data_IF_425199298870
#
_entry.id   IF_425199298870
#
_cell.length_a   1.000
_cell.length_b   1.000
_cell.length_c   1.000
_cell.angle_alpha   90.00
_cell.angle_beta   90.00
_cell.angle_gamma   90.00
#
_symmetry.space_group_name_H-M   'P 1'
#
loop_
_entity.id
_entity.type
_entity.pdbx_description
1 polymer ?
#
# COMPACT_ATOMS: atom_id res chain seq x y z
N UNK A 1 -33.61 4.89 3.64
CA UNK A 1 -32.35 5.19 3.82
C UNK A 1 -31.86 6.30 3.75
N UNK A 2 -31.17 6.91 4.43
CA UNK A 2 -30.43 8.50 4.48
C UNK A 2 -29.38 8.35 3.26
N UNK A 3 -29.11 8.68 1.90
CA UNK A 3 -28.86 8.58 0.89
C UNK A 3 -27.21 8.82 0.91
N UNK A 4 -26.81 9.65 2.58
CA UNK A 4 -25.55 10.61 2.48
C UNK A 4 -24.62 8.93 3.08
N UNK A 5 -25.14 7.66 3.52
CA UNK A 5 -24.78 6.61 4.09
C UNK A 5 -23.93 5.88 3.29
N UNK A 6 -23.66 5.80 1.94
CA UNK A 6 -23.51 5.28 1.24
C UNK A 6 -22.11 4.99 0.43
N UNK A 7 -21.18 4.31 0.46
CA UNK A 7 -20.05 4.76 -0.48
C UNK A 7 -19.90 5.20 -1.88
N UNK A 8 -21.51 5.38 -2.48
CA UNK A 8 -21.90 5.95 -3.59
C UNK A 8 -21.87 7.35 -3.43
N UNK A 9 -22.09 7.78 -2.36
CA UNK A 9 -22.39 9.48 -2.35
C UNK A 9 -20.83 9.74 -2.26
N UNK A 10 -19.37 9.19 -1.38
CA UNK A 10 -18.53 9.52 -1.57
C UNK A 10 -18.02 9.77 -2.98
N UNK A 11 -18.73 8.51 -3.86
CA UNK A 11 -17.79 8.56 -5.34
C UNK A 11 -18.78 9.92 -6.18
N UNK A 12 -19.63 10.25 -5.62
CA UNK A 12 -20.03 11.24 -6.44
C UNK A 12 -19.50 12.68 -6.26
N UNK A 13 -18.64 13.03 -4.83
CA UNK A 13 -17.89 13.97 -4.40
C UNK A 13 -16.28 13.94 -4.74
N UNK A 14 -15.51 12.48 -5.22
CA UNK A 14 -14.42 12.76 -5.34
C UNK A 14 -13.00 13.92 -5.66
N UNK A 15 -14.34 14.77 -6.29
CA UNK A 15 -13.50 15.92 -7.09
C UNK A 15 -13.79 16.81 -5.91
N UNK A 16 -14.77 16.82 -5.44
CA UNK A 16 -15.21 18.30 -4.44
C UNK A 16 -14.33 18.30 -3.03
N UNK A 17 -13.34 18.92 -3.40
CA UNK A 17 -12.32 19.44 -1.90
C UNK A 17 -13.13 20.56 -1.07
N UNK A 18 -14.43 20.81 -1.13
CA UNK A 18 -14.88 22.03 -0.25
C UNK A 18 -15.71 21.59 0.55
N UNK A 19 -16.08 21.90 1.33
CA UNK A 19 -16.57 21.84 2.69
C UNK A 19 -16.05 20.55 3.41
N UNK A 20 -17.39 20.13 4.61
CA UNK A 20 -16.98 19.18 5.57
C UNK A 20 -17.68 18.07 5.27
N UNK A 21 -16.85 16.99 6.49
CA UNK A 21 -17.62 15.59 6.53
C UNK A 21 -17.31 15.49 7.77
N UNK A 22 -18.32 15.06 8.34
CA UNK A 22 -18.30 14.20 9.79
C UNK A 22 -17.86 12.48 9.92
N UNK A 23 -17.74 12.56 11.21
CA UNK A 23 -17.22 11.45 11.48
C UNK A 23 -17.65 9.81 10.68
N UNK A 24 -18.90 9.86 11.01
CA UNK A 24 -19.63 9.11 10.58
C UNK A 24 -20.04 8.58 9.23
N UNK A 25 -19.84 9.16 8.61
CA UNK A 25 -19.50 9.31 6.99
C UNK A 25 -18.13 9.37 6.27
N UNK A 26 -16.93 9.42 6.62
CA UNK A 26 -15.73 9.57 6.67
C UNK A 26 -15.30 7.94 6.82
N UNK A 27 -15.61 7.22 8.10
CA UNK A 27 -14.87 6.15 8.30
C UNK A 27 -15.58 5.07 7.96
N UNK A 28 -16.46 5.00 7.49
CA UNK A 28 -17.44 3.98 6.46
C UNK A 28 -16.22 4.15 5.53
N UNK A 29 -16.33 4.95 4.80
CA UNK A 29 -15.27 5.11 3.36
C UNK A 29 -14.21 4.83 3.27
N UNK A 30 -13.24 5.02 4.21
CA UNK A 30 -11.80 4.85 4.58
C UNK A 30 -11.96 3.07 4.68
N UNK A 31 -12.93 2.44 5.31
CA UNK A 31 -13.52 0.87 5.83
C UNK A 31 -13.24 0.40 4.04
N UNK A 32 -14.30 1.29 3.62
CA UNK A 32 -14.44 0.61 1.81
C UNK A 32 -13.14 0.68 1.11
N UNK A 33 -12.44 1.45 1.09
CA UNK A 33 -11.12 1.80 0.52
C UNK A 33 -9.77 0.72 1.15
N UNK A 34 -10.05 0.37 1.75
CA UNK A 34 -9.31 -0.47 2.71
C UNK A 34 -9.78 -1.91 2.53
N UNK A 35 -10.84 -2.32 2.84
CA UNK A 35 -11.22 -3.67 2.50
C UNK A 35 -11.24 -3.60 0.19
N UNK A 36 -11.32 -2.84 -0.72
CA UNK A 36 -10.88 -2.77 -1.88
C UNK A 36 -9.34 -2.97 -2.04
N UNK A 37 -8.70 -2.08 -1.17
CA UNK A 37 -6.69 -2.63 -1.20
C UNK A 37 -6.47 -4.08 -0.51
N UNK A 38 -7.05 -4.49 0.33
CA UNK A 38 -7.19 -5.58 0.83
C UNK A 38 -7.38 -6.60 -0.57
N UNK A 39 -8.34 -7.04 -0.99
CA UNK A 39 -8.77 -7.33 -2.43
C UNK A 39 -7.90 -7.64 -3.31
N UNK A 40 -7.38 -6.12 -3.93
CA UNK A 40 -6.45 -5.55 -4.89
C UNK A 40 -5.21 -6.33 -4.71
N UNK A 41 -4.71 -6.19 -2.78
CA UNK A 41 -3.49 -6.89 -2.79
C UNK A 41 -3.60 -8.59 -3.12
N UNK A 42 -4.95 -9.57 -2.57
CA UNK A 42 -5.49 -10.33 -2.97
C UNK A 42 -4.81 -11.05 -4.44
N UNK A 43 -5.51 -10.12 -4.83
CA UNK A 43 -5.68 -10.24 -6.32
C UNK A 43 -4.12 -10.48 -6.88
N UNK A 44 -3.56 -9.44 -6.80
CA UNK A 44 -2.24 -9.66 -6.82
C UNK A 44 -1.44 -10.11 -6.48
N UNK A 45 -1.04 -10.55 -5.28
CA UNK A 45 -0.63 -11.43 -4.76
C UNK A 45 -0.40 -13.04 -4.74
N UNK A 46 -2.02 -13.67 -4.97
CA UNK A 46 -2.04 -14.84 -5.90
C UNK A 46 -1.28 -15.34 -6.96
N UNK A 47 -1.80 -14.58 -8.13
CA UNK A 47 -0.92 -14.95 -9.26
C UNK A 47 0.85 -14.82 -9.39
N UNK A 48 1.54 -13.67 -8.36
CA UNK A 48 2.52 -13.51 -7.59
C UNK A 48 3.52 -14.39 -7.25
N UNK A 49 2.58 -15.51 -6.19
CA UNK A 49 2.94 -16.11 -5.41
C UNK A 49 3.24 -17.65 -6.73
N UNK A 50 1.99 -17.48 -7.43
CA UNK A 50 1.93 -18.79 -8.96
C UNK A 50 3.29 -18.76 -9.51
N UNK A 51 3.66 -17.70 -10.11
CA UNK A 51 4.22 -17.37 -11.10
C UNK A 51 5.82 -17.39 -10.43
N UNK A 52 5.65 -17.27 -9.04
CA UNK A 52 7.27 -17.70 -8.12
C UNK A 52 7.32 -19.00 -8.33
N UNK A 53 5.96 -19.84 -7.67
CA UNK A 53 6.42 -21.38 -8.02
C UNK A 53 6.84 -22.03 -9.03
N UNK A 54 5.85 -21.04 -10.03
CA UNK A 54 5.91 -21.90 -11.33
C UNK A 54 7.20 -21.74 -11.98
N UNK A 55 8.13 -20.23 -11.64
CA UNK A 55 9.41 -20.31 -12.48
C UNK A 55 10.47 -21.14 -11.40
N UNK A 56 10.64 -21.71 -10.16
CA UNK A 56 10.86 -22.04 -9.55
C UNK A 56 11.19 -24.13 -10.13
N UNK A 57 9.81 -24.22 -10.21
CA UNK A 57 9.39 -25.88 -10.64
C UNK A 57 9.48 -26.02 -12.50
N UNK A 58 9.99 -24.70 -12.98
CA UNK A 58 10.25 -25.16 -14.76
C UNK A 58 12.22 -25.07 -14.26
N UNK A 59 12.80 -24.29 -13.38
CA UNK A 59 14.06 -24.13 -13.17
C UNK A 59 14.37 -25.64 -12.74
N UNK A 60 13.86 -26.24 -11.76
CA UNK A 60 14.13 -27.43 -10.94
C UNK A 60 13.86 -28.31 -12.10
N UNK A 61 13.09 -28.94 -12.91
CA UNK A 61 13.03 -29.80 -13.92
C UNK A 61 13.96 -29.64 -14.66
N UNK A 62 14.76 -28.38 -15.18
CA UNK A 62 15.75 -28.20 -16.01
C UNK A 62 17.03 -28.20 -15.84
N UNK A 63 17.38 -28.92 -13.87
CA UNK A 63 18.73 -29.19 -13.37
C UNK A 63 18.10 -29.99 -12.39
N UNK A 64 17.83 -31.38 -13.32
CA UNK A 64 17.59 -32.16 -12.39
C UNK A 64 18.82 -32.67 -11.32
N UNK A 65 19.57 -32.61 -12.21
CA UNK A 65 21.02 -33.12 -11.44
C UNK A 65 21.60 -32.68 -10.07
N UNK A 66 21.12 -30.99 -9.96
CA UNK A 66 20.94 -30.09 -8.43
C UNK A 66 19.52 -29.92 -7.52
N UNK A 67 19.16 -30.72 -8.08
CA UNK A 67 17.30 -30.63 -7.39
C UNK A 67 17.02 -31.80 -6.60
N UNK A 68 17.28 -31.68 -5.40
CA UNK A 68 16.20 -32.87 -4.15
C UNK A 68 15.30 -32.56 -4.13
N UNK A 69 14.29 -33.33 -4.39
CA UNK A 69 12.90 -33.42 -4.34
C UNK A 69 12.59 -34.44 -3.00
N UNK A 70 12.27 -33.79 -1.48
CA UNK A 70 11.98 -34.39 -0.64
C UNK A 70 10.28 -34.34 -0.69
N UNK A 71 9.59 -35.64 -1.42
CA UNK A 71 8.13 -35.53 -0.81
C UNK A 71 7.80 -37.13 -0.21
N UNK A 72 6.81 -36.71 0.81
CA UNK A 72 6.11 -37.34 1.42
C UNK A 72 5.11 -37.28 2.29
N UNK A 73 4.24 -37.73 3.12
CA UNK A 73 2.45 -37.67 3.47
C UNK A 73 2.50 -36.43 4.00
N UNK A 74 1.85 -35.71 2.83
CA UNK A 74 1.80 -34.07 3.46
C UNK A 74 2.82 -32.85 3.43
N UNK A 75 4.26 -33.20 2.92
CA UNK A 75 5.16 -32.45 2.90
C UNK A 75 5.66 -32.12 1.43
N UNK A 76 5.47 -31.62 0.87
CA UNK A 76 6.76 -31.04 -0.44
C UNK A 76 7.66 -30.18 -0.20
N UNK A 77 8.90 -30.70 -0.23
CA UNK A 77 10.44 -29.91 0.11
C UNK A 77 11.06 -29.61 -1.45
N UNK A 78 11.86 -28.61 -2.28
CA UNK A 78 11.99 -28.73 -2.86
C UNK A 78 13.71 -28.07 -2.80
N UNK A 79 14.92 -28.53 -2.74
CA UNK A 79 16.14 -28.10 -2.32
C UNK A 79 17.08 -27.95 -3.44
N UNK A 80 17.32 -27.33 -3.97
CA UNK A 80 18.43 -26.68 -5.13
C UNK A 80 19.60 -26.45 -5.07
N UNK A 81 20.29 -27.22 -5.30
CA UNK A 81 21.74 -26.81 -4.87
C UNK A 81 22.68 -25.75 -5.87
N UNK A 82 23.07 -24.80 -5.46
CA UNK A 82 23.58 -23.90 -5.76
C UNK A 82 23.27 -22.52 -5.94
N UNK A 83 23.62 -21.51 -6.75
CA UNK A 83 22.95 -20.13 -7.15
C UNK A 83 21.89 -20.08 -7.80
N UNK A 84 20.37 -19.72 -7.14
CA UNK A 84 19.71 -20.04 -7.90
C UNK A 84 19.27 -18.33 -8.33
N UNK A 85 19.37 -18.41 -10.16
CA UNK A 85 18.98 -16.86 -10.33
C UNK A 85 18.36 -16.35 -9.92
N UNK A 86 18.52 -15.05 -9.66
CA UNK A 86 17.61 -13.94 -8.62
C UNK A 86 16.47 -13.56 -9.46
N UNK A 87 16.35 -13.61 -10.95
CA UNK A 87 14.83 -13.26 -11.86
C UNK A 87 14.16 -14.26 -11.66
N UNK A 88 14.05 -15.44 -11.05
CA UNK A 88 12.86 -16.09 -10.67
C UNK A 88 12.17 -15.46 -10.10
N UNK A 89 12.73 -14.70 -9.10
CA UNK A 89 12.21 -13.97 -7.84
C UNK A 89 11.45 -13.08 -8.23
N UNK A 90 12.63 -12.34 -8.91
CA UNK A 90 12.48 -10.46 -8.60
C UNK A 90 11.81 -10.49 -10.25
N UNK A 91 11.43 -11.12 -11.44
CA UNK A 91 10.92 -10.63 -12.20
C UNK A 91 8.56 -10.77 -11.81
N UNK A 92 8.28 -11.60 -11.47
CA UNK A 92 6.97 -11.78 -10.59
C UNK A 92 7.10 -10.71 -9.69
N UNK A 93 8.17 -10.02 -8.25
CA UNK A 93 7.57 -9.63 -7.54
C UNK A 93 7.90 -7.81 -8.20
N UNK A 94 8.31 -7.76 -9.23
CA UNK A 94 8.46 -6.26 -10.41
C UNK A 94 6.88 -6.01 -10.87
N UNK A 95 6.38 -6.61 -10.92
CA UNK A 95 4.82 -6.12 -11.65
C UNK A 95 4.20 -6.27 -10.49
N UNK A 96 4.31 -7.08 -9.72
CA UNK A 96 3.30 -6.78 -8.22
C UNK A 96 3.63 -5.68 -7.51
N UNK A 97 5.00 -4.86 -7.49
CA UNK A 97 5.31 -3.89 -6.67
C UNK A 97 4.64 -2.79 -7.78
N UNK A 98 4.36 -2.64 -8.57
CA UNK A 98 4.13 -1.91 -10.03
C UNK A 98 2.41 -1.44 -9.85
N UNK A 99 1.69 -2.97 -10.00
CA UNK A 99 0.51 -2.86 -9.34
C UNK A 99 0.59 -2.62 -7.79
N UNK A 100 0.77 -2.84 -6.76
CA UNK A 100 0.80 -1.98 -5.50
C UNK A 100 0.46 -0.33 -5.67
N UNK A 101 1.92 -0.32 -6.13
CA UNK A 101 1.95 1.25 -6.43
C UNK A 101 0.58 2.10 -6.98
N UNK A 102 0.38 1.18 -7.96
CA UNK A 102 -0.76 2.15 -8.94
C UNK A 102 -2.37 1.66 -7.97
N UNK A 103 -2.44 0.72 -7.03
CA UNK A 103 -3.10 0.49 -5.82
C UNK A 103 -3.28 1.58 -4.79
N UNK A 104 -1.94 1.56 -4.13
CA UNK A 104 -1.74 2.86 -3.24
C UNK A 104 -1.97 4.40 -3.93
N UNK A 105 -1.99 4.65 -5.26
CA UNK A 105 -1.73 6.40 -5.73
C UNK A 105 -3.30 6.12 -5.90
N UNK A 106 -4.31 5.01 -6.30
CA UNK A 106 -5.63 5.14 -6.77
C UNK A 106 -6.38 5.21 -5.21
N UNK A 107 -5.78 4.79 -4.16
CA UNK A 107 -6.07 4.70 -2.48
C UNK A 107 -6.69 6.25 -2.10
N UNK A 108 -5.33 6.95 -2.39
CA UNK A 108 -4.80 8.26 -2.09
C UNK A 108 -5.55 9.01 -3.00
N UNK A 109 -5.89 8.72 -4.37
CA UNK A 109 -6.61 9.87 -4.71
C UNK A 109 -8.36 9.41 -4.24
N UNK A 110 -8.84 8.48 -4.13
CA UNK A 110 -10.27 8.17 -3.39
C UNK A 110 -10.27 8.73 -2.19
N UNK A 111 -9.16 8.59 -1.17
CA UNK A 111 -9.19 9.28 -0.14
C UNK A 111 -8.84 10.98 0.19
N UNK A 112 -8.66 11.49 -0.86
CA UNK A 112 -7.25 12.92 -0.75
C UNK A 112 -8.93 13.78 -0.64
N UNK A 113 -9.98 14.38 -1.34
CA UNK A 113 -10.91 14.88 -1.12
C UNK A 113 -11.99 14.64 0.27
N UNK A 114 -12.18 13.57 0.84
CA UNK A 114 -12.59 13.10 2.21
C UNK A 114 -11.64 13.66 2.87
N UNK A 115 -10.39 13.25 3.06
CA UNK A 115 -9.47 13.54 4.06
C UNK A 115 -9.26 14.99 4.13
N UNK A 116 -9.67 15.55 3.01
CA UNK A 116 -9.19 17.31 3.11
C UNK A 116 -10.57 17.75 3.64
N UNK A 117 -12.39 17.21 3.23
CA UNK A 117 -13.18 18.05 3.90
C UNK A 117 -13.07 17.22 5.57
N UNK A 118 -12.81 16.30 5.67
CA UNK A 118 -12.30 15.99 7.28
C UNK A 118 -11.79 16.90 8.54
N UNK A 119 -10.60 16.71 7.70
CA UNK A 119 -9.71 18.27 8.28
C UNK A 119 -10.40 19.37 8.32
N UNK A 120 -11.06 19.95 7.42
CA UNK A 120 -11.88 20.98 7.57
C UNK A 120 -12.71 21.08 8.06
N UNK A 121 -13.55 19.44 8.71
CA UNK A 121 -14.51 19.61 9.91
C UNK A 121 -14.02 20.29 11.32
N UNK A 122 -13.00 19.41 11.22
CA UNK A 122 -12.31 19.87 12.69
C UNK A 122 -10.95 21.23 12.63
N UNK A 123 -11.56 22.54 11.38
CA UNK A 123 -11.16 23.57 11.58
C UNK A 123 -9.57 23.36 10.73
N UNK A 124 -9.10 22.55 10.29
CA UNK A 124 -7.58 21.97 9.86
C UNK A 124 -7.68 22.24 8.81
N UNK A 125 -6.44 22.76 8.14
CA UNK A 125 -6.30 22.88 6.54
C UNK A 125 -6.26 21.15 5.85
N UNK A 126 -6.50 21.11 4.98
CA UNK A 126 -6.42 20.51 3.93
C UNK A 126 -4.55 19.27 3.74
N UNK A 127 -3.90 20.43 3.71
CA UNK A 127 -2.67 20.44 3.58
C UNK A 127 -1.82 19.36 4.52
N UNK A 128 -2.53 19.13 6.04
CA UNK A 128 -2.17 17.87 6.82
C UNK A 128 -2.05 16.39 6.31
N UNK A 129 -3.29 16.23 5.25
CA UNK A 129 -3.24 14.95 4.11
C UNK A 129 -1.93 14.96 3.43
N UNK A 130 -1.17 15.84 3.16
CA UNK A 130 -0.07 15.53 2.57
C UNK A 130 0.80 15.20 3.25
N UNK A 131 1.08 14.57 4.53
CA UNK A 131 2.71 14.59 5.32
C UNK A 131 2.98 13.51 5.08
N UNK A 132 1.61 12.21 4.92
CA UNK A 132 2.47 10.79 4.67
C UNK A 132 3.11 10.97 3.34
N UNK A 133 2.35 11.17 2.65
CA UNK A 133 2.89 11.19 1.17
C UNK A 133 4.26 11.16 0.53
N UNK A 134 5.11 12.13 0.91
CA UNK A 134 6.56 12.18 0.27
C UNK A 134 7.28 11.07 0.47
N UNK A 135 6.62 10.63 2.12
CA UNK A 135 7.31 9.51 2.45
C UNK A 135 6.86 8.07 1.98
N UNK A 136 5.87 7.57 1.28
CA UNK A 136 5.10 7.05 0.68
C UNK A 136 5.86 6.78 -0.66
N UNK A 137 5.64 7.83 -1.09
CA UNK A 137 6.67 7.86 -2.70
C UNK A 137 8.53 7.39 -2.41
N UNK A 138 8.68 8.05 -1.42
CA UNK A 138 10.08 7.54 -1.62
C UNK A 138 10.29 6.34 -1.16
N UNK A 139 9.45 5.54 -0.20
CA UNK A 139 8.92 3.66 -0.11
C UNK A 139 9.15 3.52 -1.53
N UNK A 140 8.16 3.63 -2.24
CA UNK A 140 7.70 3.05 -3.55
C UNK A 140 8.77 3.21 -4.51
N UNK A 141 9.00 3.89 -4.20
CA UNK A 141 10.37 4.75 -5.33
C UNK A 141 11.55 3.21 -4.50
N UNK A 142 11.85 3.79 -3.51
CA UNK A 142 13.30 2.74 -3.17
C UNK A 142 12.94 1.39 -3.20
N UNK A 143 11.83 1.10 -2.64
CA UNK A 143 11.78 -0.51 -2.86
C UNK A 143 11.55 -0.67 -4.11
N UNK A 144 11.44 0.03 -5.27
CA UNK A 144 11.55 -0.75 -7.27
C UNK A 144 13.08 -0.43 -7.25
N UNK A 145 14.19 0.21 -7.07
CA UNK A 145 15.14 0.54 -7.00
C UNK A 145 15.89 -0.41 -6.41
N UNK A 146 15.34 -1.31 -5.41
CA UNK A 146 16.01 -2.22 -4.58
C UNK A 146 16.03 -3.83 -5.51
N UNK A 147 14.64 -3.62 -6.07
CA UNK A 147 14.73 -4.92 -6.96
C UNK A 147 15.64 -5.31 -7.65
N UNK A 148 15.41 -4.01 -8.50
CA UNK A 148 16.94 -3.73 -9.68
C UNK A 148 17.96 -4.08 -9.02
N UNK A 149 18.66 -3.53 -8.22
CA UNK A 149 20.22 -4.11 -7.07
C UNK A 149 19.74 -5.46 -6.81
N UNK A 150 19.02 -6.13 -6.48
CA UNK A 150 18.93 -7.62 -6.08
C UNK A 150 19.08 -8.24 -7.03
N UNK A 151 20.32 -8.52 -7.67
CA UNK A 151 20.53 -9.58 -8.46
C UNK A 151 21.98 -9.17 -9.37
N UNK A 152 22.51 -7.62 -8.51
CA UNK A 152 24.27 -7.55 -8.94
C UNK A 152 24.67 -8.39 -8.49
N UNK A 153 25.71 -8.76 -9.01
CA UNK A 153 27.14 -9.95 -8.68
C UNK A 153 27.96 -9.11 -8.15
N UNK A 154 28.76 -9.38 -6.48
CA UNK A 154 29.41 -8.51 -5.77
C UNK A 154 28.88 -7.91 -5.18
N UNK A 155 27.71 -7.13 -4.76
CA UNK A 155 27.52 -5.92 -3.92
C UNK A 155 27.39 -6.97 -1.93
N UNK A 156 28.30 -6.17 -1.64
CA UNK A 156 28.70 -6.28 -0.05
C UNK A 156 26.74 -5.94 0.61
N UNK A 157 26.39 -7.24 1.60
CA UNK A 157 25.26 -6.20 2.44
C UNK A 157 25.13 -4.78 2.78
N UNK A 158 25.51 -4.13 1.93
CA UNK A 158 25.07 -2.63 2.61
C UNK A 158 23.88 -2.21 3.61
N UNK A 159 24.30 -1.87 4.94
CA UNK A 159 23.33 -1.97 5.64
C UNK A 159 22.63 -0.38 5.55
N UNK A 160 23.26 0.19 4.83
CA UNK A 160 22.90 1.60 4.39
C UNK A 160 21.69 1.83 4.03
N UNK A 161 21.58 1.34 2.96
CA UNK A 161 20.46 1.53 2.26
C UNK A 161 19.01 0.77 2.80
N UNK A 162 19.18 -0.21 3.88
CA UNK A 162 18.30 -1.28 4.40
C UNK A 162 17.78 0.04 5.28
N UNK A 163 18.90 0.61 5.89
CA UNK A 163 18.79 1.79 7.27
C UNK A 163 17.69 2.95 7.11
N UNK A 164 18.44 3.34 6.03
CA UNK A 164 17.20 4.84 5.36
C UNK A 164 16.13 4.24 4.65
N UNK A 165 16.00 2.97 4.05
CA UNK A 165 14.36 2.59 4.08
C UNK A 165 13.62 2.35 5.31
N UNK A 166 13.86 1.12 6.22
CA UNK A 166 13.55 1.73 7.97
C UNK A 166 12.87 3.12 8.20
N UNK A 167 14.29 3.78 8.30
CA UNK A 167 13.89 4.92 8.61
C UNK A 167 12.70 5.57 7.90
N UNK A 168 12.92 5.64 6.68
CA UNK A 168 11.90 6.72 5.81
C UNK A 168 10.18 5.21 6.48
N UNK A 169 10.30 4.23 6.41
CA UNK A 169 8.86 3.80 6.90
C UNK A 169 9.00 4.14 8.38
N UNK A 170 9.36 4.45 9.19
CA UNK A 170 9.50 4.91 10.48
C UNK A 170 8.68 6.41 10.45
N UNK A 171 9.43 7.08 10.05
CA UNK A 171 8.95 8.61 9.57
C UNK A 171 7.31 8.35 9.09
N UNK A 172 7.22 7.83 8.12
CA UNK A 172 5.55 7.32 7.35
C UNK A 172 4.69 6.88 8.09
N UNK A 173 5.31 6.24 9.13
CA UNK A 173 3.87 5.27 10.09
C UNK A 173 3.87 6.71 11.54
N UNK A 174 4.82 7.21 11.59
CA UNK A 174 4.82 9.00 12.31
C UNK A 174 4.11 9.72 11.50
N UNK A 175 4.03 10.13 10.22
CA UNK A 175 3.02 10.76 9.70
C UNK A 175 1.50 10.55 9.82
N UNK A 176 1.47 8.98 9.38
CA UNK A 176 0.46 8.35 9.27
C UNK A 176 -1.05 8.76 10.60
N UNK A 177 0.22 8.20 11.92
CA UNK A 177 -0.31 8.31 13.03
C UNK A 177 -0.63 9.79 13.53
N UNK A 178 0.00 10.88 13.31
CA UNK A 178 -0.23 12.20 13.30
C UNK A 178 -1.68 12.02 12.49
N UNK A 179 -1.41 12.39 11.01
CA UNK A 179 -2.68 12.63 10.47
C UNK A 179 -4.51 11.76 11.17
N UNK A 180 -4.35 10.17 11.48
CA UNK A 180 -4.79 9.68 11.91
C UNK A 180 -5.79 10.23 12.88
N UNK A 181 -4.70 11.29 14.28
CA UNK A 181 -4.76 11.81 15.42
C UNK A 181 -5.53 13.11 14.76
N UNK A 182 -5.29 13.70 13.97
CA UNK A 182 -6.06 14.73 13.44
C UNK A 182 -7.52 13.99 12.40
N UNK A 183 -7.71 13.19 12.07
CA UNK A 183 -8.79 12.73 11.40
C UNK A 183 -9.67 12.53 12.56
N UNK A 184 -9.26 11.96 14.12
CA UNK A 184 -9.90 11.39 14.85
C UNK A 184 -10.23 12.62 15.94
N UNK A 185 -10.35 13.72 15.45
CA UNK A 185 -10.94 14.94 16.31
C UNK A 185 -12.04 15.24 16.41
N UNK A 186 -12.88 15.67 16.90
CA UNK A 186 -14.25 15.90 16.73
C UNK A 186 -14.01 17.21 16.40
N UNK A 187 -15.29 17.38 15.34
CA UNK A 187 -15.42 18.75 14.29
C UNK A 187 -15.91 19.64 14.74
N UNK A 188 -15.68 21.06 14.74
CA UNK A 188 -16.22 22.17 14.92
C UNK A 188 -17.96 22.27 15.37
N UNK A 189 -18.55 22.50 16.30
CA UNK A 189 -19.81 22.43 16.49
C UNK A 189 -20.52 23.30 15.94
N UNK A 190 -19.73 24.29 15.56
CA UNK A 190 -20.35 25.57 14.71
C UNK A 190 -19.89 25.86 13.24
N UNK A 191 -20.32 26.80 12.48
CA UNK A 191 -19.83 27.27 11.45
C UNK A 191 -18.20 27.45 11.71
N UNK A 192 -17.52 27.15 10.76
CA UNK A 192 -16.21 27.56 10.67
C UNK A 192 -15.92 27.83 9.28
N UNK A 193 -14.38 28.49 8.97
CA UNK A 193 -14.19 28.93 7.55
C UNK A 193 -14.34 27.88 6.52
N UNK A 194 -14.93 27.10 6.45
CA UNK A 194 -15.28 25.81 5.48
C UNK A 194 -16.72 25.38 5.31
N UNK A 195 -17.11 26.25 6.21
CA UNK A 195 -18.56 26.35 5.96
C UNK A 195 -19.13 25.83 7.33
N UNK A 196 -20.73 25.58 7.21
CA UNK A 196 -21.57 25.36 8.49
C UNK A 196 -20.77 23.37 8.32
N UNK A 197 -21.71 23.26 9.73
CA UNK A 197 -21.43 21.30 9.67
C UNK A 197 -22.44 20.64 8.18
N UNK A 198 -22.09 19.33 8.36
CA UNK A 198 -23.30 18.79 7.19
C UNK A 198 -24.05 17.95 8.11
N UNK A 199 -25.27 18.42 8.38
CA UNK A 199 -26.64 17.59 9.24
C UNK A 199 -26.76 16.51 8.61
#
# INVERSE_FOLDING_TARGET
MTPHRTPRFQLSRLTRWSGREPRRLFWPWVACVMVANMIAGMVAGVPMFGAIARNMATFAARHPDRTMIGAGPGHYSMQIDGPVPPALLTEPMRWFVAMIAIVAVLSVLLLAASVVRRLHDAGRGGWWGLLPLPFLATGLIAFWLALVQVGRPGGAADMAPFLLLFGNNVAYLVALVVLVVQLCRPGDPGPNRFGPPLD
#
